data_IF_587106347978
#
_entry.id   IF_587106347978
#
_cell.length_a   1.000
_cell.length_b   1.000
_cell.length_c   1.000
_cell.angle_alpha   90.00
_cell.angle_beta   90.00
_cell.angle_gamma   90.00
#
_symmetry.space_group_name_H-M   'P 1'
#
loop_
_entity.id
_entity.type
_entity.pdbx_description
1 polymer ?
#
# COMPACT_ATOMS: atom_id res chain seq x y z
N UNK A 1 -13.09 4.76 31.21
CA UNK A 1 -12.12 6.03 30.35
C UNK A 1 -11.63 4.48 29.40
N UNK A 2 -12.18 4.91 27.92
CA UNK A 2 -12.12 4.71 27.25
C UNK A 2 -11.98 5.46 25.90
N UNK A 3 -10.30 5.39 25.89
CA UNK A 3 -9.72 6.31 24.52
C UNK A 3 -9.72 5.79 23.47
N UNK A 4 -11.56 5.75 23.04
CA UNK A 4 -11.44 5.30 21.27
C UNK A 4 -11.36 6.92 20.81
N UNK A 5 -9.91 6.29 20.04
CA UNK A 5 -9.28 6.98 18.76
C UNK A 5 -10.58 6.94 17.87
N UNK A 6 -10.74 7.84 17.44
CA UNK A 6 -11.54 7.97 15.92
C UNK A 6 -10.27 7.81 14.97
N UNK A 7 -10.13 6.82 14.69
CA UNK A 7 -9.62 6.88 13.58
C UNK A 7 -10.18 6.77 12.07
N UNK A 8 -10.28 7.49 11.73
CA UNK A 8 -11.42 8.16 10.20
C UNK A 8 -10.69 7.04 9.40
N UNK A 9 -11.65 6.01 9.69
CA UNK A 9 -11.27 4.26 8.80
C UNK A 9 -11.58 5.02 6.93
N UNK A 10 -11.29 6.17 6.35
CA UNK A 10 -12.28 6.60 5.03
C UNK A 10 -10.63 7.15 4.94
N UNK A 11 -10.64 6.68 3.20
CA UNK A 11 -9.15 6.99 2.54
C UNK A 11 -9.42 8.78 2.35
N UNK A 12 -7.97 9.36 2.41
CA UNK A 12 -7.79 10.90 2.52
C UNK A 12 -6.43 10.78 1.59
N UNK A 13 -6.45 12.06 0.54
CA UNK A 13 -5.85 13.00 0.39
C UNK A 13 -3.63 12.29 0.99
N UNK A 14 -2.91 12.11 0.59
CA UNK A 14 -1.83 12.26 1.52
C UNK A 14 -1.16 13.59 1.15
N UNK A 15 -0.90 14.11 2.33
CA UNK A 15 -0.28 15.38 2.47
C UNK A 15 1.32 15.63 3.03
N UNK A 16 1.75 14.59 3.19
CA UNK A 16 2.99 14.33 3.35
C UNK A 16 3.54 14.10 5.07
N UNK A 17 2.18 14.18 6.05
CA UNK A 17 2.50 14.32 7.42
C UNK A 17 2.15 12.96 8.09
N UNK A 18 1.61 12.11 7.86
CA UNK A 18 1.10 10.92 8.26
C UNK A 18 2.49 9.91 8.28
N UNK A 19 2.67 9.25 9.10
CA UNK A 19 3.79 7.97 9.17
C UNK A 19 5.27 7.90 8.71
N UNK A 20 6.19 7.66 9.60
CA UNK A 20 7.59 7.73 8.96
C UNK A 20 7.73 7.36 8.15
N UNK A 21 7.39 6.30 7.66
CA UNK A 21 7.77 5.16 6.33
C UNK A 21 7.03 5.56 5.25
N UNK A 22 5.57 5.70 5.33
CA UNK A 22 4.67 6.49 4.33
C UNK A 22 5.40 8.49 3.58
N UNK A 23 5.76 9.00 4.86
CA UNK A 23 6.41 10.08 4.44
C UNK A 23 7.74 9.95 3.49
N UNK A 24 8.77 9.21 3.72
CA UNK A 24 9.69 8.85 2.87
C UNK A 24 9.35 8.18 1.51
N UNK A 25 8.50 7.28 1.49
CA UNK A 25 7.87 6.97 0.40
C UNK A 25 7.66 8.55 -0.33
N UNK A 26 6.78 8.92 -0.32
CA UNK A 26 5.96 10.19 -0.57
C UNK A 26 6.87 11.15 -1.32
N UNK A 27 8.04 11.36 -0.30
CA UNK A 27 8.67 12.59 -0.53
C UNK A 27 10.28 11.81 -1.93
N UNK A 28 10.38 10.97 -1.84
CA UNK A 28 11.14 10.04 -2.64
C UNK A 28 10.26 9.89 -4.07
N UNK A 29 9.03 9.39 -3.96
CA UNK A 29 7.89 9.95 -5.28
C UNK A 29 7.75 10.91 -5.86
N UNK A 30 7.22 11.83 -4.70
CA UNK A 30 7.59 12.98 -5.43
C UNK A 30 8.53 14.10 -6.03
N UNK A 31 9.57 13.56 -5.60
CA UNK A 31 11.24 14.10 -6.01
C UNK A 31 11.84 13.30 -7.19
N UNK A 32 10.93 12.14 -7.48
CA UNK A 32 11.20 11.94 -9.03
C UNK A 32 10.00 12.52 -10.27
N UNK A 33 9.20 13.02 -9.94
CA UNK A 33 8.20 13.78 -10.88
C UNK A 33 9.19 14.44 -12.17
N UNK A 34 8.73 14.15 -13.61
CA UNK A 34 9.23 15.22 -14.50
C UNK A 34 9.24 16.44 -13.97
N UNK A 35 10.21 17.00 -14.68
CA UNK A 35 9.54 18.55 -14.89
C UNK A 35 8.67 19.26 -14.97
N UNK A 36 7.43 18.50 -16.19
CA UNK A 36 6.65 18.69 -17.17
C UNK A 36 5.46 19.05 -16.58
N UNK A 37 4.99 18.62 -15.18
CA UNK A 37 4.42 18.38 -14.24
C UNK A 37 3.42 17.26 -14.59
N UNK A 38 3.93 16.03 -15.13
CA UNK A 38 3.38 14.57 -15.28
C UNK A 38 3.95 14.35 -13.93
N UNK A 39 2.54 12.89 -14.01
CA UNK A 39 3.02 11.88 -13.14
C UNK A 39 4.16 11.20 -13.53
N UNK A 40 5.07 10.70 -12.66
CA UNK A 40 5.97 10.08 -13.03
C UNK A 40 5.97 8.50 -13.36
N UNK A 41 6.27 7.57 -14.51
CA UNK A 41 6.39 6.33 -14.45
C UNK A 41 7.22 5.45 -13.85
N UNK A 42 6.59 4.12 -14.04
CA UNK A 42 7.78 2.90 -13.52
C UNK A 42 9.15 3.19 -13.67
N UNK A 43 9.37 3.70 -14.88
CA UNK A 43 10.87 3.81 -15.43
C UNK A 43 11.56 4.86 -14.03
N UNK A 44 10.90 5.38 -13.23
CA UNK A 44 11.62 7.32 -12.88
C UNK A 44 11.68 6.46 -11.61
N UNK A 45 10.68 5.55 -11.28
CA UNK A 45 11.01 4.51 -9.78
C UNK A 45 12.24 3.36 -10.07
N UNK A 46 13.51 3.72 -9.23
CA UNK A 46 14.60 2.47 -9.37
C UNK A 46 14.32 2.16 -8.13
N UNK A 47 13.51 1.26 -7.49
CA UNK A 47 14.05 -0.30 -6.44
C UNK A 47 15.19 -0.24 -5.80
N UNK A 48 16.36 -0.28 -6.89
CA UNK A 48 18.16 -0.02 -6.36
C UNK A 48 17.89 0.99 -5.67
N UNK A 49 17.74 2.27 -5.92
CA UNK A 49 18.11 3.77 -5.14
C UNK A 49 17.19 3.46 -3.81
N UNK A 50 15.98 3.37 -4.12
CA UNK A 50 15.17 3.48 -2.86
C UNK A 50 15.30 2.53 -2.09
N UNK A 51 15.97 1.07 -1.96
CA UNK A 51 16.59 0.09 -1.35
C UNK A 51 17.91 0.64 -0.84
N UNK A 52 18.68 1.33 -0.98
CA UNK A 52 19.80 1.85 -0.82
C UNK A 52 19.69 3.36 0.13
N UNK A 53 18.49 3.90 0.11
CA UNK A 53 18.34 5.02 0.99
C UNK A 53 17.37 4.79 1.72
N UNK A 54 16.55 4.00 1.64
CA UNK A 54 15.71 3.55 2.90
C UNK A 54 15.59 2.27 2.86
N UNK A 55 16.73 0.93 3.33
CA UNK A 55 15.98 -0.51 3.11
C UNK A 55 15.01 -0.79 3.98
N UNK A 56 14.76 -0.25 5.14
CA UNK A 56 13.36 -0.73 5.97
C UNK A 56 11.84 -0.45 4.67
N UNK A 57 11.78 -0.10 4.06
CA UNK A 57 10.75 0.55 3.18
C UNK A 57 10.29 -1.04 2.19
N UNK A 58 11.88 -1.59 1.88
CA UNK A 58 11.32 -2.40 0.93
C UNK A 58 10.29 -3.67 1.65
N UNK A 59 10.56 -4.49 2.65
CA UNK A 59 9.51 -5.18 3.22
C UNK A 59 8.27 -5.01 3.59
N UNK A 60 7.76 -3.80 3.53
CA UNK A 60 5.96 -3.40 3.19
C UNK A 60 6.12 -2.55 1.79
N UNK A 61 6.51 -2.58 0.81
CA UNK A 61 6.14 -2.12 -0.52
C UNK A 61 5.51 -3.10 -1.13
N UNK A 62 4.48 -2.91 -2.20
CA UNK A 62 3.99 -4.00 -2.99
C UNK A 62 3.51 -3.11 -4.27
N UNK A 63 3.55 -4.04 -5.34
CA UNK A 63 3.18 -3.20 -6.37
C UNK A 63 2.43 -4.03 -7.40
N UNK A 64 1.04 -3.14 -7.67
CA UNK A 64 0.17 -3.03 -8.90
C UNK A 64 0.05 -2.85 -10.31
N UNK A 65 -0.17 -3.57 -11.20
CA UNK A 65 -0.47 -3.62 -12.07
C UNK A 65 -2.06 -3.18 -12.69
N UNK A 66 -1.98 -2.10 -13.30
CA UNK A 66 -3.57 -1.43 -13.97
C UNK A 66 -3.87 -2.22 -15.29
N UNK A 67 -4.66 -2.91 -15.47
CA UNK A 67 -5.30 -2.76 -16.84
C UNK A 67 -6.57 -2.43 -16.96
N UNK A 68 -6.77 -2.18 -18.33
CA UNK A 68 -8.07 -1.41 -18.69
C UNK A 68 -8.31 -2.85 -19.34
N UNK A 69 -9.99 -2.35 -19.61
CA UNK A 69 -10.98 -2.95 -20.25
C UNK A 69 -10.76 -4.44 -20.12
N UNK A 70 -11.21 -4.66 -19.53
CA UNK A 70 -11.71 -4.26 -18.12
C UNK A 70 -10.92 -3.83 -16.78
N UNK A 71 -11.34 -2.41 -16.07
CA UNK A 71 -10.76 -1.87 -15.17
C UNK A 71 -10.01 -3.13 -13.87
N UNK A 72 -9.15 -4.16 -13.49
CA UNK A 72 -8.31 -4.82 -13.33
C UNK A 72 -7.10 -4.70 -12.62
N UNK A 73 -6.67 -4.91 -10.99
CA UNK A 73 -5.25 -5.18 -10.43
C UNK A 73 -5.04 -6.24 -10.13
N UNK A 74 -3.94 -6.42 -10.90
CA UNK A 74 -2.95 -7.45 -10.79
C UNK A 74 -1.41 -7.33 -10.13
N UNK A 75 -1.62 -7.97 -8.63
CA UNK A 75 -0.49 -7.96 -7.81
C UNK A 75 0.53 -8.19 -8.47
N UNK A 76 1.94 -7.17 -8.99
CA UNK A 76 3.40 -7.51 -9.59
C UNK A 76 4.16 -8.04 -8.28
N UNK A 77 4.54 -7.27 -7.58
CA UNK A 77 5.80 -7.61 -6.71
C UNK A 77 5.06 -7.45 -5.08
N UNK A 78 5.36 -8.12 -4.74
CA UNK A 78 4.93 -8.26 -2.62
C UNK A 78 6.17 -8.31 -2.06
N UNK A 79 6.53 -7.40 -0.82
CA UNK A 79 7.72 -7.55 0.12
C UNK A 79 7.39 -8.21 0.57
N UNK A 80 8.26 -8.35 1.54
CA UNK A 80 8.32 -9.82 2.78
C UNK A 80 7.42 -10.01 3.51
N UNK A 81 7.75 -8.34 4.20
CA UNK A 81 6.51 -8.31 5.88
C UNK A 81 4.88 -8.20 4.77
N UNK A 82 4.31 -7.68 3.90
CA UNK A 82 3.25 -8.08 3.20
C UNK A 82 3.37 -9.21 3.16
N UNK A 83 3.90 -10.66 2.55
CA UNK A 83 3.60 -11.38 1.52
C UNK A 83 3.44 -12.25 3.64
N UNK A 84 3.85 -11.98 4.45
CA UNK A 84 3.99 -12.68 5.74
C UNK A 84 3.00 -12.83 6.53
N UNK A 85 2.19 -11.78 6.13
CA UNK A 85 0.85 -11.23 6.51
C UNK A 85 -0.65 -11.37 6.23
N UNK A 86 -0.39 -11.59 4.84
CA UNK A 86 -1.09 -11.82 3.95
C UNK A 86 -1.50 -12.45 2.97
N UNK A 87 -2.14 -14.13 2.91
CA UNK A 87 -2.08 -14.94 2.74
C UNK A 87 -2.86 -15.28 0.90
N UNK A 88 -3.10 -13.89 0.81
CA UNK A 88 -3.39 -13.16 -0.12
C UNK A 88 -1.84 -12.28 -1.64
N UNK A 89 -1.57 -11.99 -0.72
CA UNK A 89 -0.31 -11.70 -1.25
C UNK A 89 1.06 -12.36 -2.02
N UNK A 90 0.53 -13.39 -3.21
CA UNK A 90 1.21 -13.54 -4.31
C UNK A 90 1.31 -13.03 -5.63
N UNK A 91 2.78 -12.39 -6.02
CA UNK A 91 2.50 -12.01 -7.10
C UNK A 91 1.45 -13.02 -8.65
N UNK A 92 1.31 -12.50 -9.19
CA UNK A 92 0.13 -12.40 -10.72
C UNK A 92 -1.02 -12.63 -10.24
N UNK A 93 -1.70 -12.64 -8.70
CA UNK A 93 -3.24 -12.94 -8.99
C UNK A 93 -3.85 -11.01 -8.92
N UNK A 94 -5.03 -11.56 -8.82
CA UNK A 94 -5.86 -10.17 -9.43
C UNK A 94 -6.71 -9.67 -7.77
N UNK A 95 -6.35 -8.47 -7.59
CA UNK A 95 -7.06 -7.76 -6.22
C UNK A 95 -8.66 -8.39 -5.91
N UNK A 96 -9.28 -8.32 -7.17
CA UNK A 96 -10.98 -8.53 -7.50
C UNK A 96 -10.96 -10.50 -6.38
N UNK A 97 -9.97 -11.47 -6.81
CA UNK A 97 -10.25 -12.71 -6.20
C UNK A 97 -9.95 -12.45 -4.81
N UNK A 98 -9.58 -11.77 -4.17
CA UNK A 98 -9.54 -11.75 -2.57
C UNK A 98 -10.32 -11.38 -2.20
N UNK A 99 -11.51 -10.04 -2.09
CA UNK A 99 -12.07 -8.75 -1.90
C UNK A 99 -13.54 -9.94 -1.71
N UNK A 100 -13.91 -10.14 -0.08
CA UNK A 100 -15.59 -10.69 0.00
C UNK A 100 -16.08 -9.25 -0.71
N UNK A 101 -17.02 -9.91 -1.44
CA UNK A 101 -18.46 -8.83 -2.12
C UNK A 101 -19.37 -8.19 -1.02
N UNK A 102 -19.47 -8.68 -0.45
CA UNK A 102 -20.27 -9.00 0.74
C UNK A 102 -19.97 -7.71 2.00
N UNK A 103 -18.20 -7.51 1.92
CA UNK A 103 -17.90 -6.07 3.34
C UNK A 103 -18.82 -5.28 2.52
N UNK A 104 -18.87 -4.57 3.33
CA UNK A 104 -19.58 -3.38 3.01
C UNK A 104 -18.85 -1.97 3.66
N UNK A 105 -17.44 -2.06 4.00
CA UNK A 105 -16.34 -1.06 3.67
C UNK A 105 -15.84 -0.94 2.97
N UNK A 106 -15.05 0.35 2.67
CA UNK A 106 -14.07 0.29 1.31
C UNK A 106 -13.04 -0.80 1.04
N UNK A 107 -12.95 -1.04 0.16
CA UNK A 107 -12.69 -2.19 -0.21
C UNK A 107 -11.17 -2.01 -1.52
N UNK A 108 -10.33 -2.72 -1.19
CA UNK A 108 -9.63 -1.95 -1.88
C UNK A 108 -9.14 -1.91 -3.45
N UNK A 109 -10.30 -2.44 -4.13
CA UNK A 109 -10.69 -1.84 -5.42
C UNK A 109 -11.10 -0.78 -5.55
N UNK A 110 -12.34 -0.56 -4.94
CA UNK A 110 -12.99 0.56 -5.11
C UNK A 110 -11.56 2.13 -4.69
N UNK A 111 -10.80 1.69 -3.66
CA UNK A 111 -9.38 2.69 -3.31
C UNK A 111 -8.61 2.89 -4.60
N UNK A 112 -8.75 1.84 -5.31
CA UNK A 112 -7.49 1.74 -6.33
C UNK A 112 -8.09 2.52 -7.46
N UNK A 113 -9.65 2.36 -7.87
CA UNK A 113 -10.70 2.52 -8.72
C UNK A 113 -10.19 4.32 -8.51
N UNK A 114 -10.51 5.11 -7.43
CA UNK A 114 -10.48 6.39 -7.30
C UNK A 114 -9.15 6.60 -7.56
N UNK A 115 -7.94 5.82 -7.05
CA UNK A 115 -6.67 6.60 -7.02
C UNK A 115 -6.43 6.91 -8.44
N UNK A 116 -7.12 5.56 -9.51
CA UNK A 116 -6.06 5.93 -10.86
C UNK A 116 -7.11 7.17 -11.68
N UNK A 117 -8.70 7.31 -11.09
CA UNK A 117 -9.35 8.03 -11.47
C UNK A 117 -8.70 9.53 -11.44
N UNK A 118 -8.56 9.54 -10.48
CA UNK A 118 -8.01 11.26 -9.76
C UNK A 118 -6.91 11.44 -10.04
N UNK A 119 -6.23 10.33 -9.74
CA UNK A 119 -4.51 10.40 -10.22
C UNK A 119 -3.56 10.72 -8.78
N UNK A 120 -4.27 10.79 -7.41
CA UNK A 120 -3.61 11.70 -6.75
C UNK A 120 -3.46 10.61 -5.79
N UNK A 121 -1.89 10.68 -4.98
CA UNK A 121 -2.19 9.96 -3.91
C UNK A 121 -3.24 9.92 -2.70
N UNK A 122 -2.95 8.16 -2.46
CA UNK A 122 -4.21 8.27 -1.55
C UNK A 122 -3.44 7.24 0.28
N UNK A 123 -4.16 8.24 0.67
CA UNK A 123 -3.55 7.31 2.40
C UNK A 123 -4.60 7.18 3.19
N UNK A 124 -4.32 5.32 3.77
CA UNK A 124 -5.45 5.28 4.51
C UNK A 124 -4.74 4.48 5.84
N UNK A 125 -5.72 5.13 7.04
CA UNK A 125 -5.26 4.31 8.17
C UNK A 125 -6.02 4.46 9.03
N UNK A 126 -6.30 2.60 9.78
CA UNK A 126 -7.55 1.97 10.32
C UNK A 126 -7.00 0.49 10.68
N UNK A 127 -8.14 0.30 11.07
CA UNK A 127 -7.90 -1.29 11.27
C UNK A 127 -7.91 -2.15 9.99
N UNK A 128 -7.06 -3.32 9.84
CA UNK A 128 -7.15 -4.35 9.24
C UNK A 128 -7.77 -4.86 8.93
N UNK A 129 -8.74 -4.99 7.75
CA UNK A 129 -9.98 -5.31 6.74
C UNK A 129 -9.86 -6.70 6.69
N UNK A 130 -8.60 -7.35 7.17
CA UNK A 130 -8.35 -8.97 6.53
C UNK A 130 -8.42 -9.97 7.80
N UNK A 131 -8.91 -10.91 7.82
CA UNK A 131 -8.84 -12.05 8.90
C UNK A 131 -7.68 -12.95 9.58
N UNK A 132 -6.96 -12.73 8.24
CA UNK A 132 -5.65 -13.07 8.41
C UNK A 132 -4.59 -12.26 9.76
N UNK A 133 -4.98 -10.73 10.05
CA UNK A 133 -4.59 -9.70 10.74
C UNK A 133 -4.74 -9.25 11.98
N UNK A 134 -5.14 -10.59 12.94
CA UNK A 134 -6.20 -10.19 13.59
C UNK A 134 -5.33 -10.12 15.27
N UNK A 135 -4.39 -9.72 15.07
CA UNK A 135 -3.28 -9.13 16.26
C UNK A 135 -2.65 -7.86 15.82
N UNK A 136 -3.36 -7.23 14.36
CA UNK A 136 -2.51 -5.72 14.42
C UNK A 136 -3.48 -5.15 14.59
N UNK A 137 -3.20 -3.76 15.56
CA UNK A 137 -3.84 -2.80 16.13
C UNK A 137 -4.45 -1.89 14.84
N UNK A 138 -2.88 -1.46 14.17
CA UNK A 138 -3.82 -0.39 13.14
C UNK A 138 -3.12 -0.94 11.73
N UNK A 139 -3.33 -0.81 10.37
CA UNK A 139 -2.77 -0.42 9.28
C UNK A 139 -2.47 0.78 8.52
N UNK A 140 -1.26 1.73 8.41
CA UNK A 140 -1.43 2.62 7.41
C UNK A 140 -1.14 1.87 6.26
N UNK A 141 -1.85 2.69 4.92
CA UNK A 141 -1.07 2.49 3.62
C UNK A 141 -1.20 3.54 3.20
N UNK A 142 0.02 3.66 2.34
CA UNK A 142 0.24 4.66 1.09
C UNK A 142 0.18 3.65 -0.12
N UNK A 143 -0.75 4.84 -1.20
CA UNK A 143 -1.13 4.26 -2.60
C UNK A 143 -0.42 5.66 -3.20
N UNK A 144 0.47 5.40 -4.16
CA UNK A 144 1.12 6.51 -5.03
C UNK A 144 1.02 6.13 -7.09
N UNK A 145 -0.04 7.05 -7.67
CA UNK A 145 0.08 6.69 -8.66
C UNK A 145 1.33 6.63 -9.87
N UNK A 146 1.79 5.68 -10.22
CA UNK A 146 2.82 6.03 -11.33
C UNK A 146 2.07 6.48 -12.91
N UNK A 147 2.77 6.55 -13.94
CA UNK A 147 1.75 6.44 -15.19
C UNK A 147 3.51 6.64 -16.23
N UNK A 148 3.50 5.63 -17.22
CA UNK A 148 4.73 5.52 -18.00
C UNK A 148 4.35 6.38 -19.08
N UNK A 149 3.25 6.94 -19.72
CA UNK A 149 2.94 8.08 -20.94
C UNK A 149 2.49 9.60 -19.64
N UNK A 150 2.63 9.84 -18.39
CA UNK A 150 2.93 10.47 -17.53
C UNK A 150 1.29 11.39 -17.02
N UNK A 151 0.42 10.53 -17.38
CA UNK A 151 -1.08 10.84 -17.65
C UNK A 151 -1.83 9.84 -16.89
N UNK A 152 -1.51 8.36 -17.87
CA UNK A 152 -2.34 7.34 -17.46
C UNK A 152 -1.62 6.23 -16.03
N UNK A 153 -2.56 6.36 -15.24
CA UNK A 153 -1.87 5.53 -14.18
C UNK A 153 -2.15 4.08 -14.87
N UNK A 154 -0.60 3.35 -14.81
CA UNK A 154 -1.20 2.39 -14.96
C UNK A 154 -0.34 1.21 -14.35
N UNK A 155 0.31 1.62 -13.21
CA UNK A 155 0.99 1.01 -11.71
C UNK A 155 0.88 1.70 -10.85
N UNK A 156 0.26 1.03 -9.69
CA UNK A 156 0.29 1.95 -8.29
C UNK A 156 1.66 1.25 -7.21
N UNK A 157 2.18 1.56 -6.63
CA UNK A 157 3.48 1.77 -5.57
C UNK A 157 2.18 1.49 -4.26
N UNK A 158 2.66 1.01 -3.59
CA UNK A 158 1.93 0.98 -2.29
C UNK A 158 2.93 0.43 -1.19
N UNK A 159 2.61 1.12 -0.06
CA UNK A 159 3.49 0.79 1.25
C UNK A 159 2.27 0.45 2.18
N UNK A 160 2.54 -0.84 2.51
CA UNK A 160 1.49 -1.25 4.03
C UNK A 160 2.12 -1.43 5.12
N UNK A 161 2.06 -0.35 6.61
CA UNK A 161 2.58 -0.76 7.70
C UNK A 161 1.68 -1.11 8.42
N UNK A 162 2.08 -2.06 9.66
CA UNK A 162 1.35 -2.74 10.88
C UNK A 162 1.92 -2.24 12.25
N UNK A 163 1.06 -1.96 12.66
CA UNK A 163 0.77 -1.59 14.45
C UNK A 163 0.50 -2.71 15.08
N UNK A 164 1.59 -3.57 15.78
CA UNK A 164 0.86 -4.56 16.37
C UNK A 164 0.36 -4.50 17.92
N UNK A 165 -0.33 -5.17 18.38
CA UNK A 165 -0.57 -5.15 19.28
C UNK A 165 0.24 -5.59 19.92
N UNK A 166 0.73 -5.04 21.12
CA UNK A 166 1.99 -6.12 22.34
C UNK A 166 1.20 -6.89 22.36
N UNK A 167 1.71 -8.08 22.01
CA UNK A 167 1.16 -9.60 22.52
C UNK A 167 2.70 -10.07 22.46
N UNK A 168 2.85 -10.65 24.27
CA UNK A 168 4.17 -11.44 24.49
C UNK A 168 4.22 -12.08 23.77
N UNK A 169 5.57 -11.88 22.93
CA UNK A 169 6.45 -13.23 22.16
C UNK A 169 6.25 -14.61 22.71
N UNK A 170 5.05 -15.22 21.98
CA UNK A 170 5.45 -16.50 22.28
C UNK A 170 6.75 -17.26 21.87
N UNK A 171 7.54 -17.71 22.66
CA UNK A 171 8.73 -17.88 22.45
C UNK A 171 9.45 -18.42 21.16
N UNK A 172 10.26 -17.99 20.39
CA UNK A 172 11.42 -18.89 19.14
C UNK A 172 11.93 -19.75 19.90
N UNK A 173 11.02 -20.52 20.54
CA UNK A 173 12.04 -22.13 21.00
C UNK A 173 12.00 -22.69 19.61
N UNK A 174 13.27 -22.95 19.50
CA UNK A 174 13.85 -24.17 18.37
C UNK A 174 13.02 -25.13 18.32
N UNK A 175 12.93 -25.40 16.82
CA UNK A 175 12.67 -26.58 15.74
C UNK A 175 13.82 -27.29 16.08
N UNK A 176 14.21 -28.28 16.95
CA UNK A 176 14.78 -29.68 16.90
C UNK A 176 14.37 -30.48 15.86
#
# INVERSE_FOLDING_TARGET
MAYAFDCPDSPRPFDGRLGQLESLLYDHWHGIHPLNGKLPGRQHFDPVELAHRYPQLLQHLWLVDVERDPLRFRLQLVGSAVYMTSPFARSGRYIDEFIDPASRAETLNAAFTRLVETRQPEFRQGWPRVASSRHARQLARLSLPLAADGETVDTIVNLTTYAWATIDRPDFARAD
#
